data_IF_944406964866
#
_entry.id   IF_944406964866
#
_cell.length_a   1.000
_cell.length_b   1.000
_cell.length_c   1.000
_cell.angle_alpha   90.00
_cell.angle_beta   90.00
_cell.angle_gamma   90.00
#
_symmetry.space_group_name_H-M   'P 1'
#
loop_
_entity.id
_entity.type
_entity.pdbx_description
1 polymer ?
#
# COMPACT_ATOMS: atom_id res chain seq x y z
N UNK A 1 -27.57 -46.04 21.79
CA UNK A 1 -26.79 -45.68 21.20
C UNK A 1 -27.09 -44.06 20.49
N UNK A 2 -25.84 -43.16 21.45
CA UNK A 2 -25.88 -41.77 21.30
C UNK A 2 -24.40 -41.67 20.64
N UNK A 3 -23.97 -41.05 19.58
CA UNK A 3 -22.70 -41.15 18.80
C UNK A 3 -22.68 -39.73 19.24
N UNK A 4 -21.81 -39.19 19.70
CA UNK A 4 -21.06 -37.92 19.73
C UNK A 4 -19.78 -38.03 19.24
N UNK A 5 -20.34 -37.55 18.02
CA UNK A 5 -19.18 -36.97 17.27
C UNK A 5 -18.03 -36.05 17.65
N UNK A 6 -16.64 -36.19 18.27
CA UNK A 6 -15.58 -35.48 18.49
C UNK A 6 -14.88 -34.61 16.92
N UNK A 7 -15.53 -33.80 17.03
CA UNK A 7 -14.65 -33.02 15.83
C UNK A 7 -12.77 -32.70 16.10
N UNK A 8 -12.34 -33.09 15.41
CA UNK A 8 -11.00 -32.76 15.88
C UNK A 8 -10.52 -31.78 14.99
N UNK A 9 -10.64 -30.48 15.50
CA UNK A 9 -10.03 -29.32 15.41
C UNK A 9 -8.61 -29.36 15.57
N UNK A 10 -7.83 -29.60 14.30
CA UNK A 10 -6.62 -29.47 13.84
C UNK A 10 -6.69 -28.17 14.26
N UNK A 11 -6.84 -27.67 15.25
CA UNK A 11 -5.57 -26.13 15.08
C UNK A 11 -4.22 -25.59 14.72
N UNK A 12 -3.93 -24.76 14.01
CA UNK A 12 -2.93 -24.55 13.51
C UNK A 12 -2.16 -23.93 14.87
N UNK A 13 -0.98 -24.68 15.43
CA UNK A 13 -0.43 -24.07 16.87
C UNK A 13 0.03 -23.26 16.11
N UNK A 14 -0.07 -21.66 16.63
CA UNK A 14 0.66 -20.20 16.41
C UNK A 14 2.02 -20.93 16.79
N UNK A 15 3.43 -20.32 16.79
CA UNK A 15 4.73 -20.39 17.27
C UNK A 15 4.96 -19.43 17.83
N UNK A 16 5.78 -19.34 18.39
CA UNK A 16 6.09 -18.02 19.49
C UNK A 16 7.89 -17.43 18.96
N UNK A 17 7.18 -16.22 19.05
CA UNK A 17 8.72 -15.83 19.09
C UNK A 17 9.95 -15.55 20.44
N UNK A 18 11.16 -16.17 20.01
CA UNK A 18 11.67 -15.93 20.67
C UNK A 18 13.10 -15.01 20.74
N UNK A 19 13.29 -14.02 21.93
CA UNK A 19 14.30 -13.49 22.18
C UNK A 19 15.50 -13.98 23.31
N UNK A 20 16.48 -14.15 22.98
CA UNK A 20 17.71 -14.43 24.24
C UNK A 20 18.40 -12.74 24.63
N UNK A 21 18.54 -13.37 25.89
CA UNK A 21 18.86 -12.29 26.60
C UNK A 21 17.74 -10.71 27.20
N UNK A 22 16.42 -11.45 26.78
CA UNK A 22 15.28 -10.69 26.91
C UNK A 22 14.30 -10.32 28.23
N UNK A 23 14.02 -9.79 28.57
CA UNK A 23 12.63 -9.74 29.21
C UNK A 23 11.63 -8.67 29.47
N UNK A 24 10.51 -9.04 30.06
CA UNK A 24 9.47 -7.63 30.49
C UNK A 24 9.24 -7.78 31.74
N UNK A 25 9.80 -6.53 32.03
CA UNK A 25 9.57 -6.88 33.79
C UNK A 25 8.16 -6.55 34.03
N UNK A 26 7.76 -7.48 35.44
CA UNK A 26 6.22 -7.15 35.68
C UNK A 26 5.88 -7.82 34.55
N UNK A 27 4.19 -7.41 34.22
CA UNK A 27 3.47 -7.65 33.61
C UNK A 27 3.04 -9.27 34.10
N UNK A 28 3.43 -9.94 35.05
CA UNK A 28 3.52 -11.55 35.77
C UNK A 28 2.22 -11.98 36.14
N UNK A 29 1.46 -12.98 34.96
CA UNK A 29 0.60 -13.55 34.84
C UNK A 29 0.17 -14.90 35.68
N UNK A 30 1.56 -15.60 35.97
CA UNK A 30 1.65 -16.36 36.74
C UNK A 30 3.14 -17.11 36.34
N UNK A 31 3.31 -18.14 36.67
CA UNK A 31 4.34 -18.82 36.40
C UNK A 31 4.21 -20.70 36.60
N UNK A 32 4.97 -21.31 36.37
CA UNK A 32 4.75 -23.04 35.69
C UNK A 32 5.78 -23.17 35.69
N UNK A 33 6.34 -24.63 35.80
CA UNK A 33 7.85 -25.19 35.54
C UNK A 33 7.32 -25.76 34.45
N UNK A 34 8.63 -25.50 33.33
CA UNK A 34 8.70 -25.89 32.02
C UNK A 34 10.22 -26.23 31.28
N UNK A 35 10.19 -26.69 30.54
CA UNK A 35 11.57 -25.77 29.52
C UNK A 35 10.97 -25.02 28.65
N UNK A 36 12.12 -24.42 28.11
CA UNK A 36 12.11 -23.50 27.08
C UNK A 36 10.94 -23.67 25.74
N UNK A 37 11.04 -24.71 25.41
CA UNK A 37 9.93 -25.30 24.51
C UNK A 37 8.74 -25.68 24.81
N UNK A 38 8.43 -25.72 25.96
CA UNK A 38 7.00 -26.34 27.21
C UNK A 38 6.10 -24.43 26.66
N UNK A 39 7.07 -23.46 27.11
CA UNK A 39 6.84 -22.20 27.38
C UNK A 39 5.87 -21.54 26.28
N UNK A 40 6.23 -21.76 25.51
CA UNK A 40 4.91 -21.71 24.34
C UNK A 40 3.28 -22.00 24.12
N UNK A 41 3.00 -23.26 24.24
CA UNK A 41 2.13 -24.16 24.84
C UNK A 41 1.63 -23.93 25.73
N UNK A 42 1.78 -23.55 26.59
CA UNK A 42 1.74 -22.85 28.16
C UNK A 42 1.01 -21.66 28.08
N UNK A 43 1.48 -20.85 27.58
CA UNK A 43 0.95 -19.35 27.64
C UNK A 43 0.10 -19.46 26.27
N UNK A 44 0.16 -20.19 25.35
CA UNK A 44 -1.13 -20.07 24.47
C UNK A 44 -2.20 -20.86 25.17
N UNK A 45 -2.28 -21.72 26.24
CA UNK A 45 -3.43 -22.50 26.53
C UNK A 45 -3.76 -21.43 27.65
N UNK A 46 -3.09 -20.34 28.33
CA UNK A 46 -3.53 -20.02 29.49
C UNK A 46 -4.37 -18.06 29.41
N UNK A 47 -4.92 -18.10 29.60
CA UNK A 47 -6.07 -17.10 29.32
C UNK A 47 -5.50 -15.71 29.82
N UNK A 48 -5.53 -14.87 28.71
CA UNK A 48 -5.00 -13.40 29.10
C UNK A 48 -3.05 -13.83 28.70
N UNK A 49 -2.54 -14.54 28.57
CA UNK A 49 -0.89 -14.76 28.31
C UNK A 49 -0.45 -14.03 26.85
N UNK A 50 0.06 -13.57 26.82
CA UNK A 50 0.76 -12.45 25.47
C UNK A 50 2.05 -12.95 25.45
N UNK A 51 2.50 -12.79 26.55
CA UNK A 51 4.35 -13.44 26.16
C UNK A 51 4.34 -14.58 27.76
N UNK A 52 6.02 -14.78 27.56
CA UNK A 52 6.38 -15.37 28.42
C UNK A 52 7.93 -14.80 28.83
N UNK A 53 8.57 -15.14 29.84
CA UNK A 53 9.98 -15.16 30.07
C UNK A 53 10.20 -16.28 30.53
N UNK A 54 11.36 -17.08 30.28
CA UNK A 54 11.50 -18.57 30.50
C UNK A 54 13.30 -18.31 31.26
N UNK A 55 13.49 -18.69 31.94
CA UNK A 55 14.55 -18.84 33.08
C UNK A 55 15.34 -20.33 33.49
N UNK A 56 16.66 -20.84 33.69
CA UNK A 56 16.75 -21.97 34.45
C UNK A 56 16.33 -22.03 35.28
N UNK A 57 15.66 -21.19 36.49
CA UNK A 57 15.20 -21.34 37.63
C UNK A 57 14.45 -22.62 38.02
N UNK A 58 15.19 -23.36 39.21
CA UNK A 58 14.05 -24.75 39.65
C UNK A 58 14.19 -25.49 38.43
N UNK A 59 15.26 -25.49 37.85
CA UNK A 59 15.00 -25.97 36.22
C UNK A 59 14.21 -26.42 35.08
N UNK A 60 14.11 -25.13 35.50
CA UNK A 60 13.04 -24.71 34.30
C UNK A 60 11.87 -24.11 34.37
N UNK A 61 11.52 -22.33 34.20
CA UNK A 61 10.10 -21.81 34.75
C UNK A 61 9.49 -20.94 33.78
N UNK A 62 8.85 -21.12 33.23
CA UNK A 62 7.80 -20.59 32.48
C UNK A 62 7.49 -19.73 32.79
N UNK A 63 8.13 -18.15 33.19
CA UNK A 63 7.05 -16.40 33.93
C UNK A 63 5.86 -16.13 32.85
N UNK A 64 4.78 -16.52 33.04
CA UNK A 64 3.78 -16.10 31.99
C UNK A 64 3.39 -14.55 32.35
N UNK A 65 3.52 -13.48 31.10
CA UNK A 65 3.07 -12.16 30.85
C UNK A 65 1.84 -11.72 29.99
N UNK A 66 1.16 -10.99 30.77
CA UNK A 66 -0.12 -10.03 30.53
C UNK A 66 0.09 -8.94 29.51
N UNK A 67 1.55 -8.69 28.75
CA UNK A 67 1.72 -7.78 28.30
C UNK A 67 3.11 -8.28 26.85
N UNK A 68 2.99 -8.07 25.90
CA UNK A 68 4.30 -8.09 25.08
C UNK A 68 5.66 -7.23 25.03
N UNK A 69 5.49 -6.03 25.67
CA UNK A 69 7.08 -4.83 26.29
C UNK A 69 5.77 -4.13 27.20
N UNK A 70 7.07 -3.11 28.18
CA UNK A 70 8.30 -2.71 27.50
C UNK A 70 9.43 -4.04 27.47
N UNK A 71 10.13 -3.95 26.42
CA UNK A 71 11.12 -4.93 26.45
C UNK A 71 12.74 -4.03 27.11
N UNK A 72 12.85 -5.41 28.18
CA UNK A 72 14.22 -5.06 28.87
C UNK A 72 15.68 -6.26 28.62
N UNK A 73 16.66 -5.68 28.66
CA UNK A 73 17.41 -6.83 28.91
C UNK A 73 17.85 -7.66 30.02
N UNK A 74 18.27 -8.99 29.78
CA UNK A 74 18.01 -9.76 31.13
C UNK A 74 18.65 -10.78 30.57
N UNK A 75 19.96 -10.92 31.56
CA UNK A 75 20.61 -11.82 31.76
C UNK A 75 19.96 -13.25 31.69
N UNK A 76 20.52 -14.41 30.75
CA UNK A 76 20.00 -15.43 31.16
C UNK A 76 18.72 -15.92 31.02
N UNK A 77 17.96 -14.98 30.31
CA UNK A 77 16.68 -15.22 30.43
C UNK A 77 16.36 -14.91 28.99
N UNK A 78 15.26 -16.02 28.29
CA UNK A 78 14.36 -15.93 27.08
C UNK A 78 12.87 -15.24 26.78
N UNK A 79 13.10 -14.26 26.34
CA UNK A 79 11.30 -13.84 26.51
C UNK A 79 10.76 -14.90 25.33
N UNK A 80 9.58 -14.81 25.31
CA UNK A 80 9.09 -15.47 24.24
C UNK A 80 7.57 -14.77 23.99
N UNK A 81 7.35 -14.37 22.75
CA UNK A 81 5.80 -13.68 22.60
C UNK A 81 5.02 -14.44 21.78
N UNK A 82 3.39 -14.92 22.21
CA UNK A 82 2.22 -14.96 21.54
C UNK A 82 2.27 -14.54 20.15
N UNK A 83 3.28 -14.80 18.79
CA UNK A 83 2.36 -14.26 17.82
C UNK A 83 2.53 -14.91 16.98
N UNK A 84 1.24 -15.16 15.88
CA UNK A 84 1.06 -16.11 15.17
C UNK A 84 2.68 -16.06 13.81
N UNK A 85 2.86 -17.37 13.63
CA UNK A 85 4.12 -17.23 12.90
C UNK A 85 4.73 -16.32 12.29
N UNK A 86 5.86 -16.06 12.25
CA UNK A 86 7.07 -15.45 11.85
C UNK A 86 7.03 -14.18 11.30
N UNK A 87 7.04 -13.35 11.54
CA UNK A 87 6.69 -11.62 11.52
C UNK A 87 6.83 -10.89 12.21
N UNK A 88 7.80 -9.54 12.63
CA UNK A 88 7.93 -8.48 13.41
C UNK A 88 6.66 -7.42 13.48
N UNK A 89 6.04 -7.73 14.72
CA UNK A 89 4.73 -6.66 14.71
C UNK A 89 4.82 -5.48 13.85
N UNK A 90 4.31 -4.61 13.10
CA UNK A 90 4.21 -3.63 12.49
C UNK A 90 3.59 -2.20 13.46
N UNK A 91 4.24 -1.24 13.63
CA UNK A 91 4.36 -0.57 14.67
C UNK A 91 3.87 0.69 13.84
N UNK A 92 2.90 1.58 14.35
CA UNK A 92 2.68 2.94 13.76
C UNK A 92 3.64 3.44 13.76
N UNK A 93 4.26 4.47 13.03
CA UNK A 93 5.54 5.34 12.47
C UNK A 93 4.86 6.90 12.45
N UNK A 94 3.99 6.84 11.04
CA UNK A 94 3.35 8.57 10.58
C UNK A 94 2.27 8.06 10.46
N UNK A 95 1.51 9.25 10.55
CA UNK A 95 0.15 9.21 10.00
C UNK A 95 0.13 10.65 9.08
N UNK A 96 -0.45 10.67 8.37
CA UNK A 96 -1.23 11.48 6.91
C UNK A 96 -2.68 11.50 7.12
N UNK A 97 -3.09 12.66 8.35
CA UNK A 97 -4.62 12.82 8.34
C UNK A 97 -5.07 14.31 8.43
N UNK A 98 -5.97 14.94 8.36
CA UNK A 98 -7.08 16.42 8.30
C UNK A 98 -5.60 17.37 7.96
N UNK A 99 -5.54 18.65 8.73
CA UNK A 99 -5.36 19.86 8.64
C UNK A 99 -3.67 19.37 8.48
N UNK A 100 -3.19 17.93 8.93
CA UNK A 100 -1.98 18.13 8.90
C UNK A 100 -1.31 16.93 7.58
N UNK A 101 -2.01 17.09 7.12
CA UNK A 101 -1.77 16.12 5.96
C UNK A 101 -1.21 16.68 5.20
N UNK A 102 -1.00 17.65 4.63
CA UNK A 102 -0.32 18.46 3.85
C UNK A 102 1.06 18.88 4.27
N UNK A 103 1.40 19.11 5.66
CA UNK A 103 2.47 19.32 6.21
C UNK A 103 3.78 18.10 6.03
N UNK A 104 2.95 17.01 5.33
CA UNK A 104 4.17 16.10 4.97
C UNK A 104 4.70 15.65 3.87
N UNK A 105 4.04 16.38 3.26
CA UNK A 105 4.93 16.99 1.26
C UNK A 105 4.64 18.13 0.59
N UNK A 106 5.65 18.48 -0.08
CA UNK A 106 5.78 19.36 -1.10
C UNK A 106 4.96 19.28 -1.83
N UNK A 107 5.02 20.63 -2.68
CA UNK A 107 4.00 20.23 -3.76
C UNK A 107 5.19 20.57 -5.56
N UNK A 108 4.58 19.77 -6.24
CA UNK A 108 5.26 19.92 -7.49
C UNK A 108 4.18 20.80 -8.53
N UNK A 109 5.10 21.85 -9.04
CA UNK A 109 4.53 22.38 -9.42
C UNK A 109 5.51 22.71 -11.27
N UNK A 110 6.32 22.00 -11.37
CA UNK A 110 6.96 21.83 -12.61
C UNK A 110 5.67 21.11 -13.89
N UNK A 111 6.44 21.03 -14.95
CA UNK A 111 6.03 20.49 -16.05
C UNK A 111 5.42 18.86 -15.53
N UNK A 112 4.44 18.03 -15.94
CA UNK A 112 4.09 16.86 -16.15
C UNK A 112 5.23 16.22 -16.78
N UNK A 113 6.03 15.17 -15.71
CA UNK A 113 6.96 14.19 -16.73
C UNK A 113 6.69 13.05 -17.92
N UNK A 114 4.71 13.20 -17.50
CA UNK A 114 4.04 12.31 -18.16
C UNK A 114 3.56 12.79 -19.59
N UNK A 115 3.91 14.11 -19.88
CA UNK A 115 2.94 14.88 -21.02
C UNK A 115 1.60 15.12 -20.91
N UNK A 116 0.81 15.51 -19.60
CA UNK A 116 -0.03 15.86 -19.34
C UNK A 116 -0.97 16.56 -19.71
N UNK A 117 -2.11 17.28 -20.11
CA UNK A 117 -2.74 18.27 -20.13
C UNK A 117 -3.31 18.83 -18.55
N UNK A 118 -2.09 18.92 -18.23
CA UNK A 118 -2.41 19.32 -16.70
C UNK A 118 -1.59 20.87 -16.58
N UNK A 119 -1.97 21.42 -15.65
CA UNK A 119 -0.80 22.85 -14.55
C UNK A 119 -0.62 22.34 -13.50
N UNK A 120 0.12 21.64 -13.01
CA UNK A 120 0.76 21.48 -11.60
C UNK A 120 0.79 23.17 -10.79
N UNK A 121 0.04 23.40 -9.85
CA UNK A 121 0.20 24.29 -8.83
C UNK A 121 0.85 23.89 -7.52
N UNK A 122 1.58 25.22 -7.15
CA UNK A 122 2.11 24.95 -5.75
C UNK A 122 1.33 24.81 -4.56
N UNK A 123 1.16 24.87 -3.17
CA UNK A 123 0.21 24.70 -2.28
C UNK A 123 -0.55 25.64 -2.07
N UNK A 124 -0.05 27.18 -2.20
CA UNK A 124 -0.91 28.69 -1.74
C UNK A 124 -1.74 29.18 -2.90
N UNK A 125 -1.44 28.17 -4.76
CA UNK A 125 -2.06 28.99 -5.57
C UNK A 125 -2.87 27.71 -5.63
N UNK A 126 -2.91 26.25 -4.94
CA UNK A 126 -4.09 25.16 -5.46
C UNK A 126 -5.38 25.49 -3.83
N UNK A 127 -4.49 26.78 -2.97
CA UNK A 127 -6.00 26.82 -1.29
C UNK A 127 -6.47 27.94 -2.01
N UNK A 128 -6.17 29.16 -2.87
CA UNK A 128 -6.70 29.84 -3.37
C UNK A 128 -7.87 29.23 -4.48
N UNK A 129 -7.36 28.50 -5.18
CA UNK A 129 -8.62 27.85 -6.19
C UNK A 129 -9.36 26.79 -5.70
N UNK A 130 -9.25 26.05 -4.31
CA UNK A 130 -9.54 25.68 -3.59
C UNK A 130 -9.69 24.27 -4.04
N UNK A 131 -8.53 23.49 -4.24
CA UNK A 131 -8.28 22.53 -4.77
C UNK A 131 -7.71 21.66 -3.85
N UNK A 132 -7.47 22.09 -2.73
CA UNK A 132 -7.23 21.28 -1.57
C UNK A 132 -7.84 22.11 -0.29
N UNK A 133 -8.17 21.13 0.50
CA UNK A 133 -8.89 21.12 1.81
C UNK A 133 -9.07 19.87 2.81
N UNK A 134 -9.86 20.17 3.61
CA UNK A 134 -10.41 19.38 4.61
C UNK A 134 -11.71 19.87 4.72
N UNK A 135 -12.35 18.76 4.48
CA UNK A 135 -13.59 18.27 4.36
C UNK A 135 -14.34 17.37 5.55
N UNK A 136 -14.68 17.81 6.32
CA UNK A 136 -15.49 16.43 7.82
C UNK A 136 -14.79 15.68 8.22
N UNK A 137 -12.89 15.95 8.12
CA UNK A 137 -11.74 15.67 8.77
C UNK A 137 -11.29 14.69 7.73
N UNK A 138 -11.85 14.99 6.17
CA UNK A 138 -11.43 14.06 5.35
C UNK A 138 -10.63 14.99 4.19
N UNK A 139 -9.04 14.61 3.84
CA UNK A 139 -8.33 15.80 2.61
C UNK A 139 -8.91 15.74 1.35
N UNK A 140 -8.91 16.36 0.43
CA UNK A 140 -9.64 16.75 -0.09
C UNK A 140 -8.61 17.08 -1.24
N UNK A 141 -8.11 16.68 -2.82
CA UNK A 141 -7.35 17.15 -3.61
C UNK A 141 -8.02 16.72 -4.83
N UNK A 142 -8.17 18.29 -6.02
CA UNK A 142 -8.91 18.33 -6.80
C UNK A 142 -8.39 18.91 -7.84
N UNK A 143 -8.75 18.45 -8.77
CA UNK A 143 -8.34 19.56 -10.51
C UNK A 143 -9.73 20.66 -10.16
N UNK A 144 -9.12 21.56 -11.30
CA UNK A 144 -10.50 22.85 -11.64
C UNK A 144 -11.52 22.56 -11.48
N UNK A 145 -12.22 22.57 -12.02
CA UNK A 145 -13.56 22.32 -12.21
C UNK A 145 -14.91 23.46 -12.53
N UNK A 146 -14.19 24.67 -12.95
CA UNK A 146 -14.87 25.56 -12.69
C UNK A 146 -14.83 26.46 -14.31
N UNK A 147 -13.34 26.32 -14.52
CA UNK A 147 -12.89 27.02 -15.64
C UNK A 147 -12.49 26.62 -16.72
N UNK A 148 -12.74 27.64 -18.39
CA UNK A 148 -12.49 26.83 -19.71
C UNK A 148 -10.93 27.24 -20.23
N UNK A 149 -10.18 26.29 -20.41
CA UNK A 149 -8.53 26.60 -20.73
C UNK A 149 -8.51 26.95 -22.35
N UNK A 150 -7.55 27.41 -22.87
CA UNK A 150 -7.44 27.53 -24.25
C UNK A 150 -5.68 26.85 -24.43
N UNK A 151 -5.56 26.79 -26.34
CA UNK A 151 -4.00 26.78 -26.48
C UNK A 151 -3.25 25.57 -25.93
N UNK A 152 -1.87 25.65 -25.28
CA UNK A 152 -0.72 24.79 -24.52
C UNK A 152 -1.72 24.51 -23.24
N UNK A 153 -2.40 25.56 -22.71
CA UNK A 153 -3.00 25.59 -20.83
C UNK A 153 -3.18 24.38 -20.47
N UNK A 154 -2.67 23.64 -19.62
CA UNK A 154 -3.10 22.65 -18.82
C UNK A 154 -3.94 22.88 -17.73
N UNK A 155 -5.14 22.21 -17.16
CA UNK A 155 -6.35 22.19 -16.32
C UNK A 155 -5.57 22.27 -14.91
N UNK A 156 -5.61 22.89 -13.99
CA UNK A 156 -4.88 22.72 -12.84
C UNK A 156 -5.11 21.91 -11.83
N UNK A 157 -4.50 21.22 -11.54
CA UNK A 157 -4.73 20.29 -10.50
C UNK A 157 -3.26 19.79 -9.47
N UNK A 158 -3.53 18.65 -8.67
CA UNK A 158 -1.89 19.04 -7.89
C UNK A 158 -1.57 17.45 -7.84
N UNK A 159 0.03 17.99 -7.79
CA UNK A 159 0.48 16.70 -7.78
C UNK A 159 1.78 17.18 -6.48
N UNK A 160 1.54 15.90 -5.00
CA UNK A 160 2.54 16.06 -3.89
C UNK A 160 3.05 14.76 -3.79
N UNK A 161 4.85 15.27 -3.03
CA UNK A 161 5.35 14.01 -3.00
C UNK A 161 5.86 13.93 -1.38
N UNK A 162 5.96 13.02 -1.00
CA UNK A 162 6.02 13.52 0.31
C UNK A 162 7.04 14.02 1.05
N UNK A 163 7.76 14.56 1.77
CA UNK A 163 8.66 15.27 2.79
C UNK A 163 9.76 13.99 2.75
N UNK A 164 9.29 12.61 3.56
CA UNK A 164 10.07 11.62 4.15
C UNK A 164 10.29 10.45 2.38
N UNK A 165 11.24 9.71 2.93
CA UNK A 165 11.82 8.63 1.66
C UNK A 165 11.64 7.47 2.51
N UNK A 166 11.18 6.44 1.40
CA UNK A 166 11.12 5.36 2.09
C UNK A 166 12.14 3.93 1.46
N UNK A 167 12.26 2.46 2.39
CA UNK A 167 12.97 1.84 1.43
C UNK A 167 12.33 0.28 2.16
N UNK A 168 10.91 0.44 3.08
CA UNK A 168 10.53 -0.71 3.42
C UNK A 168 8.84 -0.19 3.94
N UNK A 169 8.60 -1.19 4.01
CA UNK A 169 7.42 -1.01 5.57
C UNK A 169 5.69 -1.17 4.99
N UNK A 170 4.97 -0.94 5.27
CA UNK A 170 3.08 -1.15 5.30
C UNK A 170 2.93 0.09 5.29
N UNK A 171 2.11 0.20 3.98
CA UNK A 171 1.25 1.37 3.70
C UNK A 171 0.02 1.03 3.98
N UNK A 172 -1.16 1.99 4.56
CA UNK A 172 -2.19 1.83 4.70
C UNK A 172 -2.90 3.28 4.12
N UNK A 173 -3.43 3.40 2.74
CA UNK A 173 -3.89 4.75 2.14
C UNK A 173 -5.47 4.61 1.92
N UNK A 174 -6.09 4.97 2.91
CA UNK A 174 -7.09 4.87 3.39
C UNK A 174 -8.39 6.15 2.43
N UNK A 175 -8.94 5.89 1.47
CA UNK A 175 -9.93 6.66 0.48
C UNK A 175 -11.29 6.09 0.22
N UNK A 176 -12.54 7.43 0.10
CA UNK A 176 -13.60 7.59 -0.05
C UNK A 176 -13.86 7.84 -1.45
N UNK A 177 -12.93 8.52 -1.78
CA UNK A 177 -14.06 8.74 -3.46
C UNK A 177 -11.59 9.18 -4.03
N UNK A 178 -11.98 8.45 -5.28
CA UNK A 178 -10.37 8.90 -6.29
C UNK A 178 -10.92 9.35 -7.09
N UNK A 179 -10.17 10.61 -7.99
CA UNK A 179 -10.61 10.98 -9.02
C UNK A 179 -11.55 10.69 -10.08
N UNK A 180 -12.40 10.66 -10.98
CA UNK A 180 -13.11 10.35 -12.19
C UNK A 180 -13.12 11.23 -12.98
N UNK A 181 -13.41 10.73 -14.47
CA UNK A 181 -13.51 11.86 -15.18
C UNK A 181 -13.43 11.44 -16.78
N UNK A 182 -13.60 12.01 -18.01
CA UNK A 182 -12.96 11.89 -19.05
C UNK A 182 -11.27 12.16 -19.06
N UNK A 183 -10.59 11.73 -19.72
CA UNK A 183 -9.46 11.89 -19.52
C UNK A 183 -8.07 11.96 -18.51
N UNK A 184 -8.96 11.41 -17.45
CA UNK A 184 -8.08 11.86 -15.95
C UNK A 184 -7.21 10.17 -16.05
N UNK A 185 -6.04 10.83 -15.17
CA UNK A 185 -5.23 10.16 -14.98
C UNK A 185 -4.74 9.93 -13.66
N UNK A 186 -5.39 9.70 -12.61
CA UNK A 186 -5.08 9.64 -10.83
C UNK A 186 -4.19 8.37 -10.59
N UNK A 187 -2.95 8.39 -9.81
CA UNK A 187 -2.14 7.56 -9.25
C UNK A 187 -1.77 8.37 -7.78
N UNK A 188 -1.58 7.26 -7.09
CA UNK A 188 -0.75 6.98 -5.82
C UNK A 188 0.05 5.85 -5.82
N UNK A 189 1.14 6.46 -5.64
CA UNK A 189 2.81 5.40 -6.29
C UNK A 189 3.43 6.36 -5.22
N UNK A 190 4.75 5.21 -5.00
CA UNK A 190 6.44 5.38 -5.05
C UNK A 190 7.03 5.52 -5.70
N UNK A 191 8.21 6.60 -5.93
CA UNK A 191 9.00 6.96 -6.75
C UNK A 191 10.58 7.48 -6.25
N UNK A 192 11.47 6.46 -6.73
CA UNK A 192 12.71 6.65 -6.07
C UNK A 192 13.50 7.83 -6.75
N UNK A 193 14.48 8.54 -5.81
CA UNK A 193 15.47 9.07 -7.33
C UNK A 193 16.56 8.60 -8.26
N UNK A 194 16.47 9.65 -9.16
CA UNK A 194 17.06 9.46 -10.12
C UNK A 194 16.67 8.04 -11.46
N UNK A 195 14.81 8.06 -11.51
CA UNK A 195 14.00 7.11 -12.22
C UNK A 195 14.94 6.93 -13.76
N UNK A 196 14.70 5.88 -13.75
CA UNK A 196 14.15 4.32 -13.31
C UNK A 196 14.78 4.14 -12.13
N UNK A 197 16.14 3.72 -11.89
CA UNK A 197 17.69 3.30 -11.36
C UNK A 197 17.24 2.94 -10.35
N UNK A 198 16.52 4.17 -9.47
CA UNK A 198 15.79 3.46 -8.14
C UNK A 198 14.01 3.38 -8.18
N UNK A 199 13.99 2.76 -9.18
CA UNK A 199 12.45 2.38 -9.05
C UNK A 199 11.39 3.08 -9.05
N UNK A 200 10.10 2.89 -9.20
CA UNK A 200 8.51 2.89 -9.24
C UNK A 200 7.64 1.83 -8.56
N UNK A 201 6.68 2.26 -8.40
CA UNK A 201 5.99 1.29 -7.79
C UNK A 201 4.56 1.97 -7.39
N UNK A 202 3.55 1.69 -8.47
CA UNK A 202 2.27 2.10 -8.84
C UNK A 202 1.02 0.98 -7.80
N UNK A 203 0.42 1.86 -7.08
CA UNK A 203 -0.15 1.18 -6.23
C UNK A 203 -1.75 1.06 -6.52
N UNK A 204 -2.19 2.59 -7.08
CA UNK A 204 -3.02 2.66 -7.43
C UNK A 204 -2.85 3.66 -8.58
N UNK A 205 -3.16 3.19 -9.60
CA UNK A 205 -3.11 3.61 -10.84
C UNK A 205 -4.25 3.18 -12.53
N UNK A 206 -4.63 4.23 -12.77
CA UNK A 206 -5.29 4.07 -14.21
C UNK A 206 -5.61 5.15 -14.59
N UNK A 207 -7.00 5.00 -16.08
CA UNK A 207 -6.81 6.20 -16.82
C UNK A 207 -8.69 6.20 -17.69
N UNK A 208 -9.07 7.08 -17.64
CA UNK A 208 -10.04 7.11 -18.12
C UNK A 208 -11.53 7.02 -17.48
N UNK A 209 -12.06 5.82 -18.21
CA UNK A 209 -13.30 5.33 -17.45
C UNK A 209 -12.46 4.02 -17.08
N UNK A 210 -11.27 3.72 -16.92
CA UNK A 210 -11.04 2.18 -16.15
C UNK A 210 -11.81 1.81 -14.98
N UNK A 211 -12.26 0.70 -14.46
CA UNK A 211 -12.65 0.27 -13.48
C UNK A 211 -12.09 -1.08 -12.47
N UNK A 212 -11.06 -1.62 -13.04
CA UNK A 212 -9.63 -2.03 -12.78
C UNK A 212 -8.33 -1.32 -12.33
N UNK A 213 -7.74 -1.73 -11.30
CA UNK A 213 -6.73 -0.99 -10.82
C UNK A 213 -5.67 -1.44 -11.78
N UNK A 214 -4.79 -0.45 -11.82
CA UNK A 214 -2.99 -0.98 -12.25
C UNK A 214 -2.69 -0.68 -11.41
N UNK A 215 -1.53 -2.00 -11.43
CA UNK A 215 -0.53 -1.93 -10.27
C UNK A 215 0.92 -2.46 -11.14
N UNK A 216 1.99 -1.74 -10.59
CA UNK A 216 3.14 -1.87 -12.04
C UNK A 216 4.39 -1.55 -11.15
N UNK A 217 5.20 -2.21 -11.83
CA UNK A 217 6.92 -1.65 -11.00
C UNK A 217 7.42 -1.57 -12.14
N UNK A 218 8.00 -0.32 -12.07
CA UNK A 218 9.07 -0.05 -13.36
C UNK A 218 10.49 0.49 -12.85
N UNK A 219 11.29 -0.51 -13.42
CA UNK A 219 13.30 -0.63 -13.10
C UNK A 219 13.90 -0.23 -14.10
N UNK A 220 15.38 0.24 -13.92
CA UNK A 220 15.94 -0.19 -15.48
C UNK A 220 16.05 -2.23 -15.38
N UNK A 221 17.36 -2.21 -16.15
CA UNK A 221 17.20 -3.86 -16.92
C UNK A 221 17.28 -4.93 -15.78
N UNK A 222 16.86 -5.88 -15.83
CA UNK A 222 17.18 -7.01 -14.83
C UNK A 222 16.38 -7.39 -13.53
N UNK A 223 15.02 -6.96 -13.92
CA UNK A 223 14.12 -7.29 -13.06
C UNK A 223 12.59 -7.72 -13.45
N UNK A 224 12.48 -9.85 -13.19
CA UNK A 224 11.70 -9.95 -13.84
C UNK A 224 10.85 -10.66 -12.72
N UNK A 225 9.56 -10.78 -12.99
CA UNK A 225 8.37 -11.28 -12.32
C UNK A 225 8.57 -12.67 -12.80
N UNK A 226 8.06 -13.64 -11.53
CA UNK A 226 7.69 -15.06 -11.43
C UNK A 226 6.33 -15.02 -11.83
N UNK A 227 5.94 -15.98 -13.21
CA UNK A 227 4.79 -16.12 -13.48
C UNK A 227 3.33 -16.93 -13.08
N UNK A 228 3.78 -17.15 -11.38
CA UNK A 228 3.27 -17.94 -10.75
C UNK A 228 1.81 -16.80 -10.45
N UNK A 229 0.61 -17.23 -11.11
CA UNK A 229 -0.95 -16.28 -10.58
C UNK A 229 -1.21 -16.66 -9.58
N UNK A 230 -0.95 -18.04 -9.04
CA UNK A 230 -1.69 -18.42 -7.64
C UNK A 230 -1.60 -17.81 -6.19
N UNK A 231 -0.43 -16.74 -6.21
CA UNK A 231 0.07 -16.32 -5.36
C UNK A 231 -0.99 -15.15 -5.42
N UNK A 232 -1.58 -14.10 -5.77
CA UNK A 232 -2.28 -13.24 -6.03
C UNK A 232 -3.68 -13.08 -7.04
N UNK A 233 -4.73 -12.48 -6.73
CA UNK A 233 -5.71 -12.09 -7.19
C UNK A 233 -5.96 -11.80 -8.38
N UNK A 234 -5.26 -10.54 -8.79
CA UNK A 234 -5.57 -9.78 -10.27
C UNK A 234 -4.67 -10.83 -11.51
N UNK A 235 -4.71 -10.14 -12.40
CA UNK A 235 -4.09 -11.18 -13.69
C UNK A 235 -3.03 -9.40 -14.32
N UNK A 236 -2.01 -10.69 -14.59
CA UNK A 236 -1.21 -10.14 -15.38
C UNK A 236 -1.61 -9.17 -16.21
N UNK A 237 -1.31 -7.96 -16.42
CA UNK A 237 -1.30 -7.07 -17.67
C UNK A 237 -0.86 -7.63 -18.77
N UNK A 238 -1.31 -7.19 -20.17
CA UNK A 238 -0.51 -7.67 -21.42
C UNK A 238 -0.01 -6.63 -22.34
N UNK A 239 1.34 -6.40 -22.87
CA UNK A 239 1.82 -5.95 -23.83
C UNK A 239 0.55 -6.53 -25.50
N UNK A 240 1.66 -5.67 -26.22
CA UNK A 240 1.39 -5.87 -27.26
C UNK A 240 1.69 -7.58 -27.97
N UNK A 241 0.63 -7.96 -28.86
CA UNK A 241 0.52 -9.45 -29.09
C UNK A 241 -0.09 -10.27 -28.24
N UNK A 242 -0.69 -9.52 -26.91
CA UNK A 242 -0.73 -10.95 -25.69
C UNK A 242 0.13 -10.85 -25.14
N UNK A 243 1.65 -10.74 -25.18
CA UNK A 243 2.20 -11.30 -24.57
C UNK A 243 2.31 -10.65 -22.91
N UNK A 244 2.67 -11.54 -21.27
CA UNK A 244 2.36 -10.98 -20.43
C UNK A 244 3.44 -10.36 -20.05
N UNK A 245 3.22 -8.91 -19.47
CA UNK A 245 3.90 -7.97 -18.47
C UNK A 245 4.51 -8.39 -17.48
N UNK A 246 5.72 -9.10 -17.01
CA UNK A 246 6.43 -9.34 -16.22
C UNK A 246 7.57 -9.02 -16.22
N UNK A 247 8.27 -7.96 -17.29
CA UNK A 247 9.83 -7.71 -17.15
C UNK A 247 9.27 -6.30 -16.47
N UNK A 248 9.88 -5.72 -15.86
CA UNK A 248 9.83 -4.84 -15.05
C UNK A 248 10.47 -3.63 -15.75
N UNK A 249 11.69 -3.77 -16.66
CA UNK A 249 12.32 -3.05 -17.31
C UNK A 249 11.51 -2.10 -18.28
N UNK A 250 11.17 -0.51 -18.21
CA UNK A 250 10.96 0.44 -18.54
C UNK A 250 10.73 0.08 -20.05
N UNK A 251 11.61 -0.57 -21.04
CA UNK A 251 12.16 -0.86 -22.27
C UNK A 251 12.37 -2.24 -22.52
N UNK A 252 11.23 -3.07 -22.02
CA UNK A 252 11.34 -4.33 -21.92
C UNK A 252 10.69 -4.64 -23.82
N UNK A 253 11.21 -5.76 -23.80
CA UNK A 253 11.09 -5.91 -25.61
C UNK A 253 9.30 -7.02 -25.19
N UNK A 254 8.95 -6.53 -26.45
CA UNK A 254 7.34 -7.12 -26.30
C UNK A 254 6.32 -6.67 -25.16
N UNK A 255 6.96 -5.49 -24.76
CA UNK A 255 6.08 -4.97 -23.64
C UNK A 255 5.86 -3.44 -24.58
N UNK A 256 4.50 -2.87 -24.03
CA UNK A 256 4.29 -1.24 -24.41
C UNK A 256 5.65 -0.64 -23.81
N UNK A 257 6.20 0.39 -24.58
CA UNK A 257 6.52 1.48 -23.71
C UNK A 257 6.80 1.43 -22.60
N UNK A 258 7.50 1.41 -21.13
CA UNK A 258 6.75 1.93 -19.81
C UNK A 258 6.03 1.42 -19.75
N UNK A 259 6.11 0.12 -19.93
CA UNK A 259 4.92 -0.74 -18.68
C UNK A 259 5.03 -0.84 -17.72
N UNK A 260 6.58 -1.53 -17.49
CA UNK A 260 6.51 -2.06 -16.59
C UNK A 260 6.17 -3.84 -16.21
N UNK A 261 6.47 -4.36 -15.42
CA UNK A 261 5.56 -5.58 -14.95
C UNK A 261 4.40 -5.00 -14.43
N UNK A 262 3.73 -5.41 -14.79
CA UNK A 262 1.76 -5.03 -13.87
C UNK A 262 0.90 -5.84 -14.12
N UNK A 263 0.31 -6.11 -12.86
CA UNK A 263 -1.39 -7.01 -13.01
C UNK A 263 -2.45 -5.53 -12.56
N UNK A 264 -2.97 -5.93 -13.23
CA UNK A 264 -4.62 -5.74 -12.97
C UNK A 264 -5.53 -6.40 -12.18
N UNK A 265 -6.13 -5.30 -11.13
CA UNK A 265 -7.30 -6.17 -10.61
C UNK A 265 -8.48 -6.33 -11.57
N UNK A 266 -9.68 -7.54 -10.98
CA UNK A 266 -11.03 -7.22 -11.50
C UNK A 266 -11.36 -5.56 -11.15
N UNK A 267 -12.45 -6.12 -11.91
CA UNK A 267 -13.73 -4.85 -12.36
C UNK A 267 -14.44 -4.13 -10.91
N UNK A 268 -14.43 -3.37 -10.39
CA UNK A 268 -15.23 -2.82 -9.43
C UNK A 268 -13.91 -2.04 -7.98
N UNK A 269 -12.97 -2.22 -8.57
CA UNK A 269 -11.39 -1.93 -7.64
C UNK A 269 -10.90 -0.79 -8.17
N UNK A 270 -11.78 -0.09 -9.11
CA UNK A 270 -11.07 1.33 -9.39
C UNK A 270 -12.15 2.58 -9.98
N UNK A 271 -12.37 3.81 -10.12
CA UNK A 271 -12.77 4.48 -10.75
C UNK A 271 -14.18 4.71 -10.09
N UNK A 272 -15.35 4.77 -10.97
CA UNK A 272 -16.75 4.77 -10.59
C UNK A 272 -17.38 4.05 -9.93
N UNK A 273 -17.03 2.96 -9.94
CA UNK A 273 -17.27 1.15 -9.19
C UNK A 273 -17.08 1.27 -7.72
N UNK A 274 -15.98 1.62 -7.59
CA UNK A 274 -15.56 2.35 -6.23
C UNK A 274 -15.55 2.61 -5.23
N UNK A 275 -15.81 4.18 -6.59
CA UNK A 275 -16.53 5.42 -5.46
C UNK A 275 -17.72 5.39 -4.91
N UNK A 276 -18.69 4.43 -6.02
CA UNK A 276 -20.35 4.27 -5.71
C UNK A 276 -20.12 3.33 -4.70
N UNK A 277 -19.10 2.51 -4.13
CA UNK A 277 -19.02 1.67 -2.93
C UNK A 277 -18.35 2.43 -1.79
N UNK A 278 -18.21 3.98 -1.34
CA UNK A 278 -17.56 4.56 -0.48
C UNK A 278 -16.25 4.15 -0.31
N UNK A 279 -15.43 3.73 -1.43
CA UNK A 279 -14.11 3.66 -1.71
C UNK A 279 -13.48 2.49 -0.46
N UNK A 280 -12.48 2.62 -0.20
CA UNK A 280 -11.79 1.44 0.67
C UNK A 280 -10.20 2.13 1.20
N UNK A 281 -9.60 0.83 1.36
CA UNK A 281 -8.09 0.73 1.34
C UNK A 281 -7.23 -0.12 0.33
N UNK A 282 -6.34 0.74 -0.21
CA UNK A 282 -5.24 0.27 -0.36
C UNK A 282 -3.82 0.25 0.27
N UNK A 283 -3.65 -1.15 0.58
CA UNK A 283 -2.42 -1.68 1.38
C UNK A 283 -1.09 -2.02 0.38
N UNK A 284 -0.05 -0.96 0.80
CA UNK A 284 1.19 -2.07 0.16
C UNK A 284 2.41 -2.52 1.08
N UNK A 285 2.78 -3.49 1.29
CA UNK A 285 3.42 -4.26 2.30
C UNK A 285 4.97 -4.32 1.56
N UNK A 286 5.67 -3.49 1.61
CA UNK A 286 7.07 -3.66 0.87
C UNK A 286 7.98 -4.14 2.52
N UNK A 287 8.44 -5.18 1.77
CA UNK A 287 9.21 -6.32 2.34
C UNK A 287 10.59 -6.58 1.64
N UNK A 288 11.56 -5.29 1.74
CA UNK A 288 12.87 -5.00 1.07
C UNK A 288 13.64 -6.11 0.18
N UNK A 289 13.53 -7.40 0.74
CA UNK A 289 14.52 -8.33 0.38
C UNK A 289 13.43 -9.45 -0.08
N UNK A 290 12.75 -9.39 -0.04
CA UNK A 290 11.58 -10.67 -0.34
C UNK A 290 10.17 -10.06 -1.51
N UNK A 291 9.60 -8.96 -0.71
CA UNK A 291 8.26 -9.14 -2.08
C UNK A 291 7.83 -7.74 -1.84
N UNK A 292 7.11 -6.65 -3.00
CA UNK A 292 6.07 -6.14 -2.90
C UNK A 292 4.82 -6.19 -3.08
N UNK A 293 3.82 -6.39 -2.23
CA UNK A 293 2.41 -6.96 -2.03
C UNK A 293 1.29 -6.23 -1.91
N UNK A 294 0.49 -5.84 -2.71
CA UNK A 294 -0.50 -4.89 -2.88
C UNK A 294 -1.91 -5.47 -2.47
N UNK A 295 -2.61 -5.26 -1.77
CA UNK A 295 -3.89 -5.56 -1.40
C UNK A 295 -5.32 -4.61 -1.42
N UNK A 296 -6.00 -4.62 -1.73
CA UNK A 296 -7.67 -3.46 -2.25
C UNK A 296 -8.66 -3.74 -1.43
N UNK A 297 -8.86 -3.04 -0.18
CA UNK A 297 -10.31 -3.53 0.38
C UNK A 297 -11.09 -2.67 -0.02
N UNK A 298 -12.20 -3.19 -0.30
CA UNK A 298 -13.56 -2.29 -0.62
C UNK A 298 -14.04 -1.66 0.97
N UNK A 299 -14.93 -0.71 1.49
CA UNK A 299 -14.97 -0.14 2.41
C UNK A 299 -15.81 -1.43 3.28
N UNK A 300 -16.36 -1.98 2.79
CA UNK A 300 -17.65 -3.46 3.59
C UNK A 300 -17.13 -3.98 4.01
N UNK A 301 -15.66 -4.60 3.66
CA UNK A 301 -14.73 -5.94 3.65
C UNK A 301 -13.34 -5.48 4.18
N UNK A 302 -12.97 -3.96 4.74
CA UNK A 302 -11.91 -3.78 5.74
C UNK A 302 -11.88 -5.01 6.64
N UNK A 303 -10.67 -5.35 6.65
CA UNK A 303 -9.97 -6.39 7.88
C UNK A 303 -9.84 -5.57 9.51
N UNK A 304 -10.46 -6.02 9.88
CA UNK A 304 -10.73 -5.75 11.66
C UNK A 304 -9.35 -4.86 12.31
N UNK A 305 -7.95 -5.73 11.90
CA UNK A 305 -7.17 -5.30 12.75
C UNK A 305 -6.42 -3.67 11.84
N UNK A 306 -6.75 -3.76 10.56
CA UNK A 306 -6.56 -1.92 9.88
C UNK A 306 -7.39 -1.28 10.71
N UNK A 307 -8.76 -1.41 11.23
CA UNK A 307 -9.47 -0.64 11.37
C UNK A 307 -9.36 -0.35 13.25
N UNK A 308 -8.63 -1.43 13.66
CA UNK A 308 -7.92 -0.84 15.17
C UNK A 308 -6.83 -0.03 15.48
N UNK A 309 -5.76 -0.44 14.18
CA UNK A 309 -4.74 0.79 13.71
C UNK A 309 -3.27 -0.33 14.03
N UNK A 310 -3.96 -1.89 13.95
CA UNK A 310 -2.72 -2.43 14.78
C UNK A 310 -2.70 -3.78 13.30
N UNK A 311 -2.53 -3.30 11.97
CA UNK A 311 -2.59 -4.28 10.58
C UNK A 311 -1.25 -5.02 10.65
N UNK A 312 -2.02 -6.85 10.65
CA UNK A 312 -1.64 -7.80 10.35
C UNK A 312 -1.51 -8.29 9.01
N UNK A 313 -0.46 -8.12 7.78
CA UNK A 313 -1.22 -8.98 6.86
C UNK A 313 -0.98 -10.54 6.38
N UNK A 314 -0.48 -10.76 7.39
CA UNK A 314 -0.38 -12.65 7.30
C UNK A 314 -1.33 -13.07 7.08
N UNK A 315 -2.76 -11.89 8.00
CA UNK A 315 -4.23 -12.87 7.94
C UNK A 315 -4.98 -12.26 6.69
N UNK A 316 -4.37 -11.27 5.63
CA UNK A 316 -5.42 -10.32 4.80
C UNK A 316 -5.73 -11.73 3.55
N UNK A 317 -5.10 -12.88 3.53
CA UNK A 317 -5.17 -13.58 2.47
C UNK A 317 -4.12 -13.42 1.03
N UNK A 318 -4.48 -13.40 0.22
CA UNK A 318 -3.99 -13.54 -1.06
C UNK A 318 -4.41 -12.02 -1.24
N UNK A 319 -2.95 -11.36 -1.71
CA UNK A 319 -3.17 -9.97 -2.90
C UNK A 319 -3.41 -9.98 -3.65
N UNK A 320 -3.80 -8.56 -3.93
CA UNK A 320 -4.64 -8.34 -5.61
C UNK A 320 -2.80 -8.24 -6.53
N UNK A 321 -2.00 -8.01 -6.05
CA UNK A 321 -0.92 -8.04 -6.83
C UNK A 321 0.54 -8.39 -5.86
N UNK A 322 0.97 -9.24 -6.36
CA UNK A 322 2.36 -10.11 -5.46
C UNK A 322 3.45 -9.83 -6.67
N UNK A 323 4.66 -8.97 -6.33
CA UNK A 323 5.89 -9.18 -7.06
C UNK A 323 7.07 -9.77 -6.23
N UNK A 324 7.79 -10.67 -6.81
CA UNK A 324 8.79 -11.49 -5.67
C UNK A 324 10.40 -10.27 -5.92
N UNK A 325 10.50 -10.43 -4.76
CA UNK A 325 12.12 -9.44 -4.80
C UNK A 325 13.18 -9.90 -4.27
N UNK A 326 14.26 -10.09 -5.09
CA UNK A 326 15.80 -11.13 -4.44
C UNK A 326 16.44 -11.95 -6.19
N UNK A 327 16.00 -12.68 -6.60
CA UNK A 327 17.14 -13.62 -7.53
C UNK A 327 16.98 -12.89 -8.50
N UNK A 328 15.63 -12.65 -9.01
CA UNK A 328 15.29 -12.56 -10.10
C UNK A 328 14.62 -11.26 -10.20
N UNK A 329 14.96 -9.89 -9.79
CA UNK A 329 14.52 -8.79 -9.15
C UNK A 329 15.23 -8.52 -8.09
N UNK A 330 15.96 -7.63 -7.98
CA UNK A 330 17.10 -7.06 -6.98
C UNK A 330 16.39 -6.15 -6.31
N UNK A 331 16.40 -6.20 -4.73
CA UNK A 331 16.07 -5.09 -4.04
C UNK A 331 17.01 -3.57 -4.55
N UNK A 332 18.12 -3.68 -5.07
CA UNK A 332 18.58 -2.42 -5.07
C UNK A 332 18.18 -1.74 -6.41
N UNK A 333 17.05 -2.13 -7.34
CA UNK A 333 16.02 -1.82 -8.03
C UNK A 333 15.05 -0.75 -7.52
N UNK A 334 14.78 -0.62 -5.76
CA UNK A 334 14.08 0.08 -4.99
C UNK A 334 14.68 0.79 -3.93
N UNK A 335 14.82 2.15 -4.10
CA UNK A 335 15.80 3.39 -2.82
C UNK A 335 15.02 4.50 -2.72
N UNK A 336 15.11 4.48 -1.50
CA UNK A 336 14.77 6.05 -1.17
C UNK A 336 13.38 6.67 -2.06
N UNK A 337 12.03 5.75 -1.85
CA UNK A 337 11.08 6.18 -2.52
C UNK A 337 10.53 7.36 -1.63
N UNK A 338 9.88 8.49 -2.65
CA UNK A 338 8.74 9.24 -1.88
C UNK A 338 7.31 8.80 -2.12
N UNK A 339 6.66 9.12 -1.48
CA UNK A 339 4.97 8.65 -1.92
C UNK A 339 4.74 9.59 -2.80
N UNK A 340 3.89 9.30 -3.95
CA UNK A 340 3.33 10.59 -4.91
C UNK A 340 1.77 10.30 -4.96
N UNK A 341 1.16 11.85 -4.18
CA UNK A 341 -0.43 11.39 -5.48
C UNK A 341 -0.79 12.93 -6.40
N UNK A 342 -1.26 12.17 -7.44
CA UNK A 342 -1.50 13.43 -8.06
C UNK A 342 -2.98 13.13 -9.26
N UNK A 343 -2.96 14.21 -9.94
CA UNK A 343 -4.02 13.88 -10.83
C UNK A 343 -3.42 14.57 -11.92
N UNK A 344 -3.15 13.69 -13.10
CA UNK A 344 -2.85 14.51 -14.66
C UNK A 344 -4.05 14.02 -15.37
N UNK A 345 -4.00 14.46 -16.75
CA UNK A 345 -4.53 14.38 -17.50
C UNK A 345 -4.34 13.74 -18.54
N UNK A 346 -4.96 13.00 -19.88
CA UNK A 346 -4.42 12.88 -21.13
C UNK A 346 -3.08 12.27 -20.95
N UNK A 347 -1.89 12.92 -21.68
CA UNK A 347 -0.56 12.69 -21.68
C UNK A 347 0.12 11.50 -22.54
N UNK A 348 1.01 10.42 -22.02
CA UNK A 348 1.31 9.26 -22.38
C UNK A 348 0.85 8.14 -22.54
N UNK A 349 -0.01 8.46 -21.78
CA UNK A 349 -1.26 6.94 -21.22
C UNK A 349 -2.50 7.74 -21.80
N UNK A 350 -3.69 8.12 -20.63
CA UNK A 350 -4.27 8.74 -20.94
C UNK A 350 -5.24 8.97 -22.32
N UNK A 351 -4.16 10.23 -22.51
CA UNK A 351 -4.40 11.04 -24.41
C UNK A 351 -4.41 9.65 -25.17
N UNK A 352 -3.40 8.43 -24.85
CA UNK A 352 -3.09 7.41 -26.30
C UNK A 352 -4.02 6.52 -26.47
N UNK A 353 -4.76 6.59 -25.04
CA UNK A 353 -5.91 4.97 -25.31
C UNK A 353 -7.38 5.99 -25.56
N UNK A 354 -7.09 6.72 -24.93
CA UNK A 354 -8.68 8.42 -25.27
C UNK A 354 -9.26 7.87 -26.32
N UNK A 355 -10.63 7.88 -26.38
CA UNK A 355 -11.78 7.70 -27.50
C UNK A 355 -11.47 8.66 -28.25
N UNK A 356 -11.03 8.92 -29.76
CA UNK A 356 -10.96 9.93 -30.51
C UNK A 356 -9.31 10.70 -30.82
N UNK A 357 -8.43 9.81 -29.58
CA UNK A 357 -7.09 10.34 -29.27
C UNK A 357 -6.17 11.55 -28.32
N UNK A 358 -5.10 12.03 -28.79
CA UNK A 358 -4.65 12.95 -27.23
C UNK A 358 -5.44 14.31 -27.96
N UNK A 359 -5.53 14.90 -29.05
CA UNK A 359 -6.08 15.90 -29.18
C UNK A 359 -7.69 15.82 -29.05
N UNK A 360 -8.49 14.95 -28.76
CA UNK A 360 -9.91 15.08 -28.17
C UNK A 360 -9.78 14.78 -27.02
N UNK A 361 -8.78 14.27 -26.40
CA UNK A 361 -8.61 14.23 -25.09
C UNK A 361 -8.22 15.51 -24.34
N UNK A 362 -7.34 16.06 -24.62
CA UNK A 362 -7.13 17.93 -24.87
C UNK A 362 -8.04 18.81 -24.73
N UNK A 363 -8.91 18.42 -25.91
CA UNK A 363 -10.31 19.11 -26.43
C UNK A 363 -10.93 19.33 -25.28
N UNK A 364 -11.35 18.11 -24.96
CA UNK A 364 -12.08 17.99 -23.79
C UNK A 364 -12.04 18.11 -22.42
N UNK A 365 -10.82 18.31 -22.12
CA UNK A 365 -10.06 18.48 -20.73
C UNK A 365 -9.90 20.24 -20.54
N UNK A 366 -9.69 20.79 -22.12
CA UNK A 366 -9.79 22.28 -21.91
C UNK A 366 -11.22 22.69 -21.82
N UNK A 367 -12.00 22.41 -22.62
CA UNK A 367 -13.26 23.03 -22.56
C UNK A 367 -14.79 22.90 -21.68
N UNK A 368 -14.37 21.36 -21.00
CA UNK A 368 -15.57 21.04 -20.00
C UNK A 368 -15.50 20.99 -18.85
N UNK A 369 -15.13 21.92 -17.97
CA UNK A 369 -14.83 22.31 -16.85
C UNK A 369 -15.86 21.19 -15.70
N UNK A 370 -17.08 21.45 -16.13
CA UNK A 370 -18.30 20.43 -15.92
C UNK A 370 -18.24 18.96 -15.54
N UNK A 371 -17.24 18.23 -16.30
CA UNK A 371 -16.90 16.88 -16.76
C UNK A 371 -15.61 16.32 -15.67
N UNK A 372 -15.25 17.71 -14.93
CA UNK A 372 -14.23 17.11 -13.91
C UNK A 372 -14.94 17.75 -12.29
N UNK A 373 -15.83 17.47 -11.80
CA UNK A 373 -16.79 18.10 -10.66
C UNK A 373 -15.96 16.61 -9.95
N UNK A 374 -15.99 15.67 -9.95
CA UNK A 374 -15.83 14.12 -9.82
C UNK A 374 -14.07 13.74 -9.93
N UNK A 375 -13.52 14.56 -10.36
CA UNK A 375 -11.98 14.49 -10.35
C UNK A 375 -11.40 15.14 -9.38
N UNK A 376 -11.39 14.36 -8.16
CA UNK A 376 -11.01 14.63 -6.86
C UNK A 376 -10.69 13.36 -5.68
N UNK A 377 -9.48 13.49 -5.46
CA UNK A 377 -9.14 12.47 -4.43
C UNK A 377 -10.33 13.01 -2.76
N UNK A 378 -10.76 11.94 -2.37
CA UNK A 378 -11.14 12.26 -0.82
C UNK A 378 -10.61 11.34 0.13
N UNK A 379 -9.42 11.49 0.87
CA UNK A 379 -8.52 10.89 1.38
C UNK A 379 -8.68 10.90 2.90
N UNK A 380 -9.42 9.52 4.17
CA UNK A 380 -9.55 9.38 5.49
C UNK A 380 -8.20 10.01 5.80
N UNK A 381 -6.76 9.03 5.73
CA UNK A 381 -6.02 9.00 6.26
C UNK A 381 -4.37 8.37 5.53
N UNK A 382 -3.62 8.53 4.96
CA UNK A 382 -2.81 7.43 5.02
C UNK A 382 -1.54 6.88 6.51
N UNK A 383 -1.50 5.75 6.75
CA UNK A 383 -0.81 5.41 7.82
C UNK A 383 0.61 4.42 7.19
N UNK A 384 1.87 5.04 7.97
CA UNK A 384 3.11 4.38 7.85
C UNK A 384 3.59 3.49 8.88
N UNK A 385 3.77 2.27 8.56
CA UNK A 385 4.02 1.21 10.09
C UNK A 385 5.68 0.91 9.27
N UNK A 386 6.55 0.50 10.34
CA UNK A 386 7.28 -0.48 10.16
C UNK A 386 7.55 -1.28 11.52
N UNK A 387 8.43 -2.65 11.25
CA UNK A 387 9.40 -3.07 12.68
C UNK A 387 9.66 -2.19 13.54
#
# INVERSE_FOLDING_TARGET
>A
MKLILLCCLFGIALACNLQSNKDIDGHDLSNRPGQLNDCCGICQSTSGCQAFSWTNYNGGTCWLKTATGPVKDGADVTLGTLGGGGGGGYSLRKTYEGNNFFDGFYFWNYNDPTHGCVKYVDKGTAQNLGLIGVENGKVRISSDSSNTYFGNDGRPAVRIHSNDKYNDGLFIFDLEHMPVGPGTWPAYWFCGDNWPNNGEIDVLEGVDGNTANNQALHTNENCYMPLDASIFKGRWAKGPGGKIANDCYVNAAGQSTNQGCSITSEDGYFGVPFNNAGGGVFALEWSRDSSLKIWIFKRNELPADINSGNPNPSNWGKPEAYFTIGNTCNANHFNNHEIIINLTFCGDWAGNVYNGGMAACENKVRSDPGAFKDAYWLINHLKYYSH
#
